data_IF_504199121093
#
_entry.id   IF_504199121093
#
_cell.length_a   1.000
_cell.length_b   1.000
_cell.length_c   1.000
_cell.angle_alpha   90.00
_cell.angle_beta   90.00
_cell.angle_gamma   90.00
#
_symmetry.space_group_name_H-M   'P 1'
#
loop_
_entity.id
_entity.type
_entity.pdbx_description
1 polymer ?
#
# COMPACT_ATOMS: atom_id res chain seq x y z
N UNK A 1 -37.22 34.95 -6.67
CA UNK A 1 -37.17 34.18 -5.38
C UNK A 1 -36.76 33.36 -4.75
N UNK A 2 -35.27 33.31 -4.20
CA UNK A 2 -34.63 31.64 -3.82
C UNK A 2 -35.52 31.14 -2.75
N UNK A 3 -36.08 29.75 -3.29
CA UNK A 3 -36.50 28.83 -2.97
C UNK A 3 -35.56 28.30 -1.59
N UNK A 4 -35.47 28.98 -0.56
CA UNK A 4 -34.67 28.34 0.45
C UNK A 4 -35.70 27.43 1.28
N UNK A 5 -34.59 25.86 1.62
CA UNK A 5 -35.58 24.95 1.85
C UNK A 5 -35.95 25.22 3.62
N UNK A 6 -37.18 25.32 4.26
CA UNK A 6 -37.72 25.45 5.08
C UNK A 6 -37.00 24.51 6.42
N UNK A 7 -36.99 25.30 7.32
CA UNK A 7 -36.41 24.96 8.38
C UNK A 7 -36.74 23.68 9.26
N UNK A 8 -36.52 22.36 9.63
CA UNK A 8 -36.81 21.13 10.18
C UNK A 8 -37.53 21.98 11.08
N UNK A 9 -38.42 21.65 11.18
CA UNK A 9 -39.66 21.52 12.54
C UNK A 9 -38.78 21.09 13.57
N UNK A 10 -39.21 21.16 14.90
CA UNK A 10 -38.60 20.42 16.01
C UNK A 10 -39.23 19.43 16.24
N UNK A 11 -40.32 19.11 15.77
CA UNK A 11 -41.02 17.93 15.57
C UNK A 11 -40.29 16.83 14.78
N UNK A 12 -39.68 17.38 13.48
CA UNK A 12 -38.64 16.87 12.82
C UNK A 12 -37.57 16.49 13.00
N UNK A 13 -36.88 17.09 14.42
CA UNK A 13 -35.43 16.91 14.71
C UNK A 13 -35.93 15.86 15.35
N UNK A 14 -37.36 15.51 16.33
CA UNK A 14 -37.47 14.53 17.22
C UNK A 14 -37.42 13.24 16.71
N UNK A 15 -38.46 13.08 15.59
CA UNK A 15 -38.40 12.20 14.79
C UNK A 15 -36.61 11.70 14.33
N UNK A 16 -35.98 12.41 13.28
CA UNK A 16 -34.90 12.32 13.01
C UNK A 16 -33.56 11.46 14.27
N UNK A 17 -34.30 12.14 15.68
CA UNK A 17 -33.09 11.64 17.11
C UNK A 17 -33.79 10.73 17.58
N UNK A 18 -35.10 9.47 16.99
CA UNK A 18 -35.52 8.82 17.46
C UNK A 18 -35.41 7.55 16.03
N UNK A 19 -35.55 7.91 15.06
CA UNK A 19 -34.61 6.87 14.18
C UNK A 19 -33.46 6.64 14.29
N UNK A 20 -32.67 7.95 14.30
CA UNK A 20 -31.14 7.37 14.52
C UNK A 20 -31.09 6.72 15.98
N UNK A 21 -31.71 6.97 17.08
CA UNK A 21 -31.46 5.80 18.09
C UNK A 21 -31.95 4.38 17.48
N UNK A 22 -33.06 4.33 16.98
CA UNK A 22 -33.25 2.88 16.55
C UNK A 22 -32.62 2.39 15.54
N UNK A 23 -31.63 2.97 14.74
CA UNK A 23 -30.90 2.26 13.85
C UNK A 23 -29.60 1.92 14.51
N UNK A 24 -28.95 2.83 15.49
CA UNK A 24 -27.80 2.45 16.08
C UNK A 24 -27.68 2.02 17.33
N UNK A 25 -29.03 1.65 17.85
CA UNK A 25 -29.41 0.68 19.19
C UNK A 25 -28.77 -0.94 18.91
N UNK A 26 -27.52 -1.37 18.77
CA UNK A 26 -27.09 -2.55 19.13
C UNK A 26 -28.19 -3.62 19.68
N UNK A 27 -28.93 -4.85 18.90
CA UNK A 27 -29.43 -5.40 19.11
C UNK A 27 -28.71 -6.64 20.45
N UNK A 28 -29.20 -6.74 21.22
CA UNK A 28 -28.93 -7.15 22.46
C UNK A 28 -29.84 -8.73 22.47
N UNK A 29 -28.81 -9.80 22.94
CA UNK A 29 -27.52 -10.21 22.59
C UNK A 29 -27.00 -9.52 20.73
N UNK A 30 -26.15 -9.16 20.88
CA UNK A 30 -25.71 -8.86 19.40
C UNK A 30 -25.18 -10.61 19.19
N UNK A 31 -26.14 -11.23 17.87
CA UNK A 31 -25.64 -12.47 17.57
C UNK A 31 -24.26 -12.11 17.04
N UNK A 32 -23.01 -13.00 17.54
CA UNK A 32 -22.10 -12.71 16.33
C UNK A 32 -22.44 -13.64 15.30
N UNK A 33 -23.14 -12.73 13.96
CA UNK A 33 -22.80 -13.43 12.86
C UNK A 33 -21.59 -14.58 12.58
N UNK A 34 -22.07 -15.54 12.12
CA UNK A 34 -21.19 -16.48 11.53
C UNK A 34 -20.41 -16.54 11.35
N UNK A 35 -19.01 -16.63 12.22
CA UNK A 35 -17.80 -15.73 11.71
C UNK A 35 -17.39 -16.29 10.66
N UNK A 36 -16.85 -15.37 9.65
CA UNK A 36 -16.80 -15.67 8.15
C UNK A 36 -15.26 -16.73 7.85
N UNK A 37 -15.41 -17.42 7.28
CA UNK A 37 -14.56 -18.57 7.22
C UNK A 37 -13.26 -18.03 7.06
N UNK A 38 -12.14 -17.96 7.76
CA UNK A 38 -10.87 -17.59 7.25
C UNK A 38 -10.70 -18.31 6.80
N UNK A 39 -10.45 -18.49 5.38
CA UNK A 39 -9.69 -19.72 4.40
C UNK A 39 -8.03 -19.69 4.11
N UNK A 40 -7.67 -18.49 4.70
CA UNK A 40 -6.20 -18.22 4.82
C UNK A 40 -5.55 -18.19 5.57
N UNK A 41 -4.40 -19.49 6.26
CA UNK A 41 -3.58 -19.49 6.76
C UNK A 41 -3.08 -17.83 7.24
N UNK A 42 -2.83 -17.10 8.45
CA UNK A 42 -2.28 -15.87 8.27
C UNK A 42 -0.63 -15.97 7.69
N UNK A 43 -0.41 -14.83 7.38
CA UNK A 43 1.37 -15.21 6.18
C UNK A 43 1.82 -14.35 7.96
N UNK A 44 2.92 -15.39 7.79
CA UNK A 44 4.07 -14.44 9.11
C UNK A 44 4.91 -13.71 9.12
N UNK A 45 4.45 -12.28 8.78
CA UNK A 45 4.98 -11.26 8.48
C UNK A 45 5.94 -10.95 9.41
N UNK A 46 7.12 -10.29 9.65
CA UNK A 46 7.88 -9.90 10.81
C UNK A 46 7.60 -8.31 10.49
N UNK A 47 6.69 -8.26 11.79
CA UNK A 47 5.82 -6.71 11.87
C UNK A 47 6.44 -6.01 13.28
N UNK A 48 8.11 -6.47 12.98
CA UNK A 48 9.49 -5.74 13.97
C UNK A 48 9.83 -4.06 13.29
N UNK A 49 10.13 -3.29 14.24
CA UNK A 49 11.00 -2.30 13.60
C UNK A 49 12.02 -2.87 13.00
N UNK A 50 12.11 -2.18 11.32
CA UNK A 50 13.20 -2.62 9.87
C UNK A 50 14.14 -1.96 10.52
N UNK A 51 15.32 -2.49 10.33
CA UNK A 51 16.72 -2.45 10.56
C UNK A 51 17.06 -1.86 9.03
N UNK A 52 18.10 -1.16 9.90
CA UNK A 52 18.39 0.02 8.66
C UNK A 52 18.98 -0.45 6.88
N UNK A 53 19.79 -1.52 7.03
CA UNK A 53 19.86 -2.54 6.08
C UNK A 53 18.60 -2.82 4.75
N UNK A 54 17.76 -2.77 5.69
CA UNK A 54 16.63 -3.45 5.20
C UNK A 54 15.31 -2.48 5.12
N UNK A 55 15.58 -0.96 5.40
CA UNK A 55 15.21 0.70 5.04
C UNK A 55 15.61 0.51 3.62
N UNK A 56 17.28 0.23 3.50
CA UNK A 56 18.19 0.66 2.31
C UNK A 56 17.39 -0.22 0.97
N UNK A 57 17.41 -1.81 1.85
CA UNK A 57 16.60 -2.38 0.06
C UNK A 57 15.78 -2.09 -0.32
N UNK A 58 14.63 -1.65 0.57
CA UNK A 58 13.53 -1.73 0.26
C UNK A 58 12.74 -0.72 -0.50
N UNK A 59 14.09 0.53 -0.29
CA UNK A 59 14.27 2.02 -0.79
C UNK A 59 14.39 1.55 -2.54
N UNK A 60 15.79 0.71 -2.30
CA UNK A 60 16.20 0.86 -3.75
C UNK A 60 15.74 -0.20 -4.91
N UNK A 61 14.38 -0.97 -4.15
CA UNK A 61 13.12 -2.22 -4.86
C UNK A 61 12.16 -0.57 -5.59
N UNK A 62 12.13 0.38 -4.42
CA UNK A 62 10.74 1.26 -4.87
C UNK A 62 10.96 1.72 -6.65
N UNK A 63 9.46 1.62 -7.06
CA UNK A 63 9.51 1.95 -8.93
C UNK A 63 9.42 3.67 -8.87
N UNK A 64 10.90 3.77 -9.85
CA UNK A 64 10.66 5.19 -9.81
C UNK A 64 9.82 5.97 -10.81
N UNK A 65 9.47 7.54 -10.49
CA UNK A 65 8.35 8.05 -11.65
C UNK A 65 6.86 7.41 -10.94
N UNK A 66 6.65 7.20 -10.33
CA UNK A 66 5.31 6.99 -9.52
C UNK A 66 4.85 7.90 -8.45
N UNK A 67 3.92 8.32 -8.42
CA UNK A 67 3.36 9.63 -7.64
C UNK A 67 3.84 10.70 -7.02
N UNK A 68 4.15 11.59 -6.59
CA UNK A 68 4.30 12.61 -5.93
C UNK A 68 2.92 12.84 -5.56
N UNK A 69 2.73 11.81 -4.28
CA UNK A 69 1.31 12.62 -3.51
C UNK A 69 1.23 13.57 -2.75
N UNK A 70 0.51 13.87 -1.49
CA UNK A 70 0.86 15.50 -1.34
C UNK A 70 1.57 15.54 -0.64
N UNK A 71 2.19 14.94 -0.27
CA UNK A 71 4.16 14.88 0.03
C UNK A 71 4.93 15.45 -0.62
N UNK A 72 4.66 15.00 -1.81
CA UNK A 72 5.76 15.70 -3.30
C UNK A 72 6.92 14.87 -2.86
N UNK A 73 6.97 13.85 -2.23
CA UNK A 73 8.33 12.60 -1.83
C UNK A 73 7.75 11.69 -3.01
N UNK A 74 9.14 11.54 -4.07
CA UNK A 74 9.24 10.53 -4.80
C UNK A 74 10.22 9.49 -4.17
N UNK A 75 10.16 8.31 -5.07
CA UNK A 75 11.49 7.27 -5.11
C UNK A 75 12.64 7.63 -5.35
N UNK A 76 12.71 8.47 -6.27
CA UNK A 76 14.29 9.19 -6.67
C UNK A 76 14.63 10.06 -5.27
N UNK A 77 13.85 10.85 -4.51
CA UNK A 77 14.25 11.14 -3.21
C UNK A 77 14.69 10.36 -2.23
N UNK A 78 14.16 9.67 -1.89
CA UNK A 78 14.45 8.52 -0.86
C UNK A 78 16.17 7.87 -1.53
N UNK A 79 16.16 7.39 -3.04
CA UNK A 79 17.58 7.00 -3.70
C UNK A 79 18.35 7.79 -3.42
N UNK A 80 18.77 9.11 -3.58
CA UNK A 80 19.19 10.26 -3.34
C UNK A 80 19.85 10.08 -1.89
N UNK A 81 18.79 10.32 -0.92
CA UNK A 81 18.95 10.16 0.42
C UNK A 81 19.95 9.36 0.92
N UNK A 82 19.93 8.04 0.47
CA UNK A 82 21.00 6.90 0.45
C UNK A 82 22.09 6.75 -0.10
N UNK A 83 21.87 7.58 -1.14
CA UNK A 83 23.17 7.87 -1.68
C UNK A 83 23.99 9.01 -1.28
N UNK A 84 23.63 9.87 -0.50
CA UNK A 84 24.33 10.62 0.19
C UNK A 84 24.57 9.90 1.50
N UNK A 85 23.99 9.66 2.18
CA UNK A 85 23.74 9.31 3.53
C UNK A 85 25.34 7.73 3.43
N UNK A 86 25.49 7.59 2.14
CA UNK A 86 26.14 5.81 2.33
C UNK A 86 26.63 5.64 0.53
N UNK A 87 27.49 6.44 0.42
CA UNK A 87 28.60 6.97 -1.26
C UNK A 87 29.11 5.43 -1.46
N UNK A 88 29.74 4.62 -0.82
CA UNK A 88 30.40 3.73 -0.91
C UNK A 88 29.82 2.48 -1.34
N UNK A 89 28.08 2.44 -1.31
CA UNK A 89 27.29 1.14 -1.36
C UNK A 89 26.63 1.52 -2.52
N UNK A 90 26.60 2.21 -3.42
CA UNK A 90 25.37 2.97 -4.50
C UNK A 90 26.39 2.40 -5.90
N UNK A 91 28.26 2.08 -5.94
CA UNK A 91 28.83 1.68 -7.04
C UNK A 91 28.69 0.23 -7.08
N UNK A 92 27.83 -0.53 -6.23
CA UNK A 92 27.75 -1.65 -6.82
C UNK A 92 26.97 -2.06 -6.87
N UNK A 93 25.40 -1.31 -7.29
CA UNK A 93 24.35 -1.99 -8.08
C UNK A 93 24.45 -1.78 -9.28
N UNK A 94 24.90 -1.41 -10.09
CA UNK A 94 25.04 -0.94 -11.16
C UNK A 94 25.81 -2.14 -12.16
N UNK A 95 26.54 -3.33 -11.72
CA UNK A 95 27.84 -3.66 -12.32
C UNK A 95 26.64 -5.16 -11.91
N UNK A 96 25.99 -5.77 -11.45
CA UNK A 96 25.60 -6.82 -11.67
C UNK A 96 24.40 -7.29 -12.84
N UNK A 97 24.04 -5.85 -13.80
CA UNK A 97 23.24 -6.12 -14.53
C UNK A 97 23.87 -6.57 -16.37
N UNK A 98 24.94 -6.32 -16.21
CA UNK A 98 25.71 -7.00 -17.60
C UNK A 98 26.27 -8.07 -17.96
N UNK A 99 26.14 -8.83 -16.72
CA UNK A 99 26.83 -10.03 -16.75
C UNK A 99 26.06 -11.13 -17.35
N UNK A 100 24.99 -10.98 -18.31
CA UNK A 100 24.64 -11.92 -19.28
C UNK A 100 25.58 -12.65 -19.64
N UNK A 101 26.09 -14.13 -19.50
CA UNK A 101 27.02 -14.15 -20.52
C UNK A 101 26.37 -14.65 -21.73
N UNK A 102 26.88 -14.57 -22.93
CA UNK A 102 26.52 -14.75 -24.03
C UNK A 102 25.96 -16.03 -24.38
N UNK A 103 25.02 -16.02 -24.82
CA UNK A 103 24.27 -17.40 -25.10
C UNK A 103 24.76 -18.43 -26.07
N UNK A 104 25.18 -19.42 -25.55
CA UNK A 104 25.85 -20.97 -26.87
C UNK A 104 25.27 -20.50 -27.65
N UNK A 105 25.35 -20.45 -29.68
CA UNK A 105 24.54 -20.41 -30.54
C UNK A 105 24.31 -21.82 -30.26
N UNK A 106 22.64 -22.02 -29.80
CA UNK A 106 22.35 -23.47 -30.96
C UNK A 106 21.72 -23.26 -31.70
N UNK A 107 22.05 -23.44 -32.80
CA UNK A 107 22.32 -23.63 -34.05
C UNK A 107 22.27 -24.93 -34.49
N UNK A 108 20.93 -25.74 -34.43
CA UNK A 108 20.99 -27.58 -34.29
C UNK A 108 21.32 -27.71 -35.75
N UNK A 109 22.23 -28.62 -35.12
CA UNK A 109 22.60 -29.85 -36.69
C UNK A 109 21.59 -30.40 -36.74
N UNK A 110 21.18 -30.77 -38.18
CA UNK A 110 20.20 -31.32 -38.69
C UNK A 110 20.06 -30.73 -40.33
N UNK A 111 20.69 -31.21 -41.44
CA UNK A 111 20.16 -31.77 -42.51
C UNK A 111 21.12 -32.54 -43.13
N UNK A 112 20.41 -34.08 -43.23
CA UNK A 112 20.35 -34.87 -43.74
C UNK A 112 22.21 -35.86 -45.02
#
# INVERSE_FOLDING_TARGET
>A
MEDRPQKPSRKDLTKVVDDFKALYTAETPCPPGDPVPVLATPANIRDDIPDEEEIKAATLKLRNHRAAGPSKLTADTFKEWIKRAFPEEFHRSSRNSDDKPPQPNRDLGQIS
#
